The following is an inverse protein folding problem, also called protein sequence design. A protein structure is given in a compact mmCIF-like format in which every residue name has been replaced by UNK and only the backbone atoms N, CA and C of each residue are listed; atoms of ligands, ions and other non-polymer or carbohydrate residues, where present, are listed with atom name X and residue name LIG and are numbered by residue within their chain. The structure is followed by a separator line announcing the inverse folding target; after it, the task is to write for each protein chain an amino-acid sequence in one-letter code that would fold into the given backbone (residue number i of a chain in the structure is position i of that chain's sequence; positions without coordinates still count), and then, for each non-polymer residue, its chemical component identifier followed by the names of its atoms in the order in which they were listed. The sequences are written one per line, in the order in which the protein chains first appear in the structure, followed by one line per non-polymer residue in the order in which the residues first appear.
data_IF_690626595105
#
_entry.id   IF_690626595105
#
_cell.length_a   1.000
_cell.length_b   1.000
_cell.length_c   1.000
_cell.angle_alpha   90.00
_cell.angle_beta   90.00
_cell.angle_gamma   90.00
#
_symmetry.space_group_name_H-M   'P 1'
#
loop_
_entity.id
_entity.type
_entity.pdbx_description
1 polymer ?
#
# COMPACT_ATOMS: atom_id res chain seq x y z
N UNK A 1 -39.89 -42.28 10.06
CA UNK A 1 -39.24 -40.84 10.32
C UNK A 1 -37.35 -41.18 9.60
N UNK A 2 -37.89 -39.71 8.61
CA UNK A 2 -36.90 -40.18 8.21
C UNK A 2 -35.74 -38.91 8.96
N UNK A 3 -34.61 -39.01 9.04
CA UNK A 3 -33.31 -38.20 9.43
C UNK A 3 -32.56 -37.52 8.32
N UNK A 4 -32.98 -35.98 8.20
CA UNK A 4 -32.10 -35.38 7.53
C UNK A 4 -30.76 -35.42 8.00
N UNK A 5 -29.94 -35.89 6.96
CA UNK A 5 -28.42 -35.44 6.70
C UNK A 5 -27.86 -34.06 7.24
N UNK A 6 -26.83 -33.52 8.02
CA UNK A 6 -27.02 -31.87 8.35
C UNK A 6 -25.57 -32.02 7.18
N UNK A 7 -26.43 -30.96 6.31
CA UNK A 7 -25.69 -30.05 4.82
C UNK A 7 -24.62 -29.37 5.39
N UNK A 8 -23.31 -29.39 4.86
CA UNK A 8 -22.24 -28.45 5.24
C UNK A 8 -22.85 -27.07 4.82
N UNK A 9 -22.59 -26.12 6.11
CA UNK A 9 -22.21 -24.38 5.44
C UNK A 9 -21.74 -24.13 4.07
N UNK A 10 -22.52 -24.04 3.37
CA UNK A 10 -22.18 -23.20 2.22
C UNK A 10 -22.05 -21.67 2.49
N UNK A 11 -20.91 -21.17 2.61
CA UNK A 11 -20.65 -19.89 2.84
C UNK A 11 -21.52 -18.71 1.83
N UNK A 12 -22.61 -18.39 2.37
CA UNK A 12 -23.53 -17.63 2.11
C UNK A 12 -22.96 -16.59 1.14
N UNK A 13 -23.18 -16.08 0.11
CA UNK A 13 -22.14 -14.92 -0.36
C UNK A 13 -23.16 -13.60 0.35
N UNK A 14 -22.18 -13.17 1.19
CA UNK A 14 -23.00 -12.22 2.10
C UNK A 14 -22.75 -10.75 1.11
N UNK A 15 -24.20 -10.78 0.48
CA UNK A 15 -24.59 -9.77 -0.15
C UNK A 15 -24.55 -8.61 0.51
N UNK A 16 -23.72 -7.50 0.68
CA UNK A 16 -23.64 -6.65 1.46
C UNK A 16 -23.76 -5.35 0.94
N UNK A 17 -25.32 -4.20 1.55
CA UNK A 17 -25.73 -3.11 1.46
C UNK A 17 -25.36 -2.04 1.63
N UNK A 18 -24.33 -1.20 0.57
CA UNK A 18 -24.17 -0.02 0.40
C UNK A 18 -25.01 0.97 0.23
N UNK A 19 -25.21 2.05 1.51
CA UNK A 19 -25.98 2.99 0.65
C UNK A 19 -24.95 4.32 0.78
N UNK A 20 -24.50 5.10 -0.40
CA UNK A 20 -23.97 5.90 -0.59
C UNK A 20 -25.20 7.17 -1.11
N UNK A 21 -24.94 8.51 -0.47
CA UNK A 21 -25.40 9.51 -0.39
C UNK A 21 -24.18 10.40 -1.65
N UNK A 22 -25.65 11.11 -2.27
CA UNK A 22 -24.43 11.60 -3.28
C UNK A 22 -25.63 12.83 -3.91
N UNK A 23 -25.03 13.97 -4.02
CA UNK A 23 -25.55 14.87 -4.78
C UNK A 23 -26.54 14.69 -6.28
N UNK A 24 -27.17 15.95 -6.31
CA UNK A 24 -28.15 15.78 -7.62
C UNK A 24 -27.86 15.73 -8.46
N UNK A 25 -26.13 16.53 -9.36
CA UNK A 25 -25.25 17.19 -10.21
C UNK A 25 -24.41 16.25 -10.45
N UNK A 26 -23.88 15.33 -9.19
CA UNK A 26 -23.34 14.15 -9.28
C UNK A 26 -23.87 13.35 -10.14
N UNK A 27 -25.31 12.62 -9.39
CA UNK A 27 -26.06 11.91 -10.21
C UNK A 27 -26.71 11.88 -11.22
N UNK A 28 -27.34 13.00 -11.88
CA UNK A 28 -27.56 12.90 -13.08
C UNK A 28 -26.23 12.93 -14.12
N UNK A 29 -24.76 13.45 -13.97
CA UNK A 29 -23.29 12.71 -14.19
C UNK A 29 -23.35 11.47 -14.34
N UNK A 30 -23.73 10.65 -13.37
CA UNK A 30 -23.45 9.24 -13.44
C UNK A 30 -24.66 8.55 -14.41
N UNK A 31 -26.23 9.21 -14.30
CA UNK A 31 -26.99 8.60 -15.09
C UNK A 31 -26.85 9.14 -16.79
N UNK A 32 -25.85 9.78 -17.22
CA UNK A 32 -25.67 9.97 -18.56
C UNK A 32 -24.32 9.10 -18.78
N UNK A 33 -23.65 9.09 -17.83
CA UNK A 33 -22.49 8.16 -18.00
C UNK A 33 -22.87 6.68 -18.38
N UNK A 34 -24.09 6.19 -17.71
CA UNK A 34 -24.67 5.17 -17.48
C UNK A 34 -25.46 4.52 -18.69
N UNK A 35 -25.99 5.27 -18.99
CA UNK A 35 -26.93 5.37 -20.58
C UNK A 35 -25.71 4.89 -21.68
N UNK A 36 -24.41 6.14 -21.62
CA UNK A 36 -23.45 6.11 -22.54
C UNK A 36 -23.10 4.49 -22.95
N UNK A 37 -22.90 3.69 -21.48
CA UNK A 37 -21.80 2.94 -21.06
C UNK A 37 -22.59 1.83 -20.97
N UNK A 38 -23.71 1.66 -21.36
CA UNK A 38 -24.76 0.35 -20.97
C UNK A 38 -24.70 -0.17 -19.88
N UNK A 39 -24.42 0.34 -18.48
CA UNK A 39 -24.01 0.14 -17.41
C UNK A 39 -24.93 0.33 -16.76
N UNK A 40 -25.47 -0.14 -15.36
CA UNK A 40 -26.28 0.51 -14.15
C UNK A 40 -25.10 1.44 -13.32
N UNK A 41 -26.25 1.99 -12.51
CA UNK A 41 -25.29 2.96 -11.51
C UNK A 41 -24.80 2.25 -10.26
N UNK A 42 -25.12 1.48 -10.47
CA UNK A 42 -23.80 0.63 -9.28
C UNK A 42 -22.88 -0.40 -9.72
N UNK A 43 -23.09 -0.61 -11.26
CA UNK A 43 -21.84 -1.07 -12.21
C UNK A 43 -20.89 -0.03 -11.95
N UNK A 44 -20.96 0.97 -12.18
CA UNK A 44 -20.49 2.58 -12.76
C UNK A 44 -19.90 2.86 -11.18
N UNK A 45 -21.11 2.52 -9.90
CA UNK A 45 -19.83 3.29 -8.80
C UNK A 45 -18.82 2.25 -8.56
N UNK A 46 -19.11 0.48 -8.86
CA UNK A 46 -18.15 -0.62 -8.60
C UNK A 46 -16.97 -0.08 -9.36
N UNK A 47 -17.31 0.66 -10.47
CA UNK A 47 -15.71 0.78 -11.70
C UNK A 47 -15.25 1.77 -11.30
N UNK A 48 -15.61 2.33 -10.91
CA UNK A 48 -15.06 4.10 -10.05
C UNK A 48 -14.72 3.34 -8.89
N UNK A 49 -13.16 3.17 -9.32
CA UNK A 49 -11.98 2.48 -7.96
C UNK A 49 -12.50 3.34 -7.08
N UNK A 50 -12.64 2.60 -5.75
CA UNK A 50 -13.09 3.49 -4.68
C UNK A 50 -12.03 4.70 -4.44
N UNK A 51 -12.44 5.88 -4.43
CA UNK A 51 -11.36 7.23 -4.17
C UNK A 51 -10.86 6.94 -3.05
N UNK A 52 -9.27 6.03 -3.21
CA UNK A 52 -8.67 6.22 -1.65
C UNK A 52 -7.67 7.24 -1.83
N UNK A 53 -7.64 8.50 -1.44
CA UNK A 53 -6.65 9.09 -1.16
C UNK A 53 -5.55 8.61 -0.46
N UNK A 54 -4.20 9.20 -0.76
CA UNK A 54 -3.04 8.97 -0.43
C UNK A 54 -2.82 8.76 1.04
N UNK A 55 -3.65 9.84 1.57
CA UNK A 55 -3.81 9.54 3.65
C UNK A 55 -5.00 9.00 3.79
N UNK A 56 -6.10 8.40 3.05
CA UNK A 56 -6.55 7.18 3.81
C UNK A 56 -5.79 5.82 3.69
N UNK A 57 -4.89 5.62 2.28
CA UNK A 57 -4.21 4.59 2.28
C UNK A 57 -3.33 4.19 3.40
N UNK A 58 -2.60 5.50 3.79
CA UNK A 58 -1.56 5.37 5.34
C UNK A 58 -2.69 5.21 6.32
N UNK A 59 -3.60 5.48 6.95
CA UNK A 59 -4.73 5.26 8.26
C UNK A 59 -4.97 3.55 7.62
N UNK A 60 -5.24 3.52 6.92
CA UNK A 60 -5.74 1.85 6.34
C UNK A 60 -4.58 1.02 6.96
N UNK A 61 -3.27 1.47 6.62
CA UNK A 61 -2.06 -0.02 6.95
C UNK A 61 -2.47 -0.42 8.60
N UNK A 62 -2.84 -1.96 8.09
CA UNK A 62 -3.15 -2.79 8.94
C UNK A 62 -2.75 -4.22 8.24
N UNK A 63 -2.56 -5.30 9.54
CA UNK A 63 -2.54 -6.46 8.87
C UNK A 63 -3.54 -7.29 8.36
N UNK A 64 -4.70 -7.27 8.49
CA UNK A 64 -5.82 -7.05 7.90
C UNK A 64 -6.69 -6.90 6.41
N UNK A 65 -5.46 -5.85 6.36
CA UNK A 65 -6.35 -5.08 5.54
C UNK A 65 -5.27 -4.26 3.98
N UNK A 66 -4.35 -5.50 4.14
CA UNK A 66 -3.03 -5.58 2.88
C UNK A 66 -3.41 -6.19 1.96
N UNK A 67 -4.22 -7.36 1.58
CA UNK A 67 -4.53 -7.43 0.50
C UNK A 67 -5.60 -6.33 -0.41
N UNK A 68 -6.27 -5.60 0.73
CA UNK A 68 -7.31 -4.94 0.31
C UNK A 68 -6.77 -3.53 -0.49
N UNK A 69 -5.79 -3.23 0.09
CA UNK A 69 -4.66 -2.40 -0.18
C UNK A 69 -3.95 -2.21 -1.28
N UNK A 70 -3.61 -3.97 -1.88
CA UNK A 70 -2.59 -4.46 -2.64
C UNK A 70 -3.46 -3.76 -4.36
N UNK A 71 -5.06 -4.48 -3.66
CA UNK A 71 -5.91 -3.90 -5.00
C UNK A 71 -6.04 -2.71 -5.46
N UNK A 72 -6.52 -1.96 -4.49
CA UNK A 72 -6.19 -0.27 -4.85
C UNK A 72 -4.59 0.46 -5.68
N UNK A 73 -3.40 -0.14 -5.07
CA UNK A 73 -2.52 0.21 -5.77
C UNK A 73 -1.86 -0.88 -6.66
N UNK A 74 -2.54 -1.86 -7.47
CA UNK A 74 -3.01 -1.97 -8.72
C UNK A 74 -3.68 -1.36 -9.32
N UNK A 75 -4.35 -1.73 -9.21
CA UNK A 75 -5.95 -0.53 -10.02
C UNK A 75 -5.79 0.67 -10.31
N UNK A 76 -4.46 1.58 -9.21
CA UNK A 76 -4.05 2.80 -9.17
C UNK A 76 -3.11 2.39 -10.50
N UNK A 77 -2.54 1.81 -10.06
CA UNK A 77 -1.43 1.88 -11.33
C UNK A 77 -1.83 1.57 -12.61
N UNK A 78 -2.71 0.81 -12.66
CA UNK A 78 -3.63 0.33 -13.95
C UNK A 78 -4.36 1.58 -14.71
N UNK A 79 -4.78 2.61 -13.73
CA UNK A 79 -5.54 3.66 -14.03
C UNK A 79 -4.65 4.54 -14.96
N UNK A 80 -3.26 4.26 -14.36
CA UNK A 80 -2.07 5.74 -14.88
C UNK A 80 -1.27 4.91 -15.80
N UNK A 81 -2.00 3.57 -16.51
CA UNK A 81 -1.50 2.84 -17.55
C UNK A 81 -2.22 3.25 -18.87
N UNK A 82 -3.80 3.22 -18.64
CA UNK A 82 -4.29 3.93 -19.43
C UNK A 82 -4.30 4.85 -21.02
N UNK A 83 -4.17 4.21 -22.07
CA UNK A 83 -3.88 5.33 -23.12
C UNK A 83 -4.84 6.04 -23.11
N UNK A 84 -4.72 7.60 -23.65
CA UNK A 84 -5.52 8.78 -23.46
C UNK A 84 -5.81 9.17 -21.52
N UNK A 85 -4.68 8.81 -20.82
CA UNK A 85 -5.17 9.48 -19.43
C UNK A 85 -4.65 10.66 -19.74
N UNK A 86 -5.83 11.89 -19.01
CA UNK A 86 -5.65 13.22 -18.92
C UNK A 86 -6.26 13.14 -17.44
N UNK A 87 -5.70 13.82 -16.16
CA UNK A 87 -5.69 14.12 -15.13
C UNK A 87 -4.94 15.12 -14.45
N UNK A 88 -5.75 15.95 -13.67
CA UNK A 88 -4.87 16.91 -13.08
C UNK A 88 -3.92 16.76 -12.07
N UNK A 89 -2.89 17.12 -11.72
CA UNK A 89 -1.83 16.95 -11.17
C UNK A 89 -2.09 17.28 -9.58
N UNK A 90 -2.97 17.68 -9.11
CA UNK A 90 -3.92 18.53 -8.19
C UNK A 90 -4.52 17.24 -7.09
N UNK A 91 -5.39 16.56 -8.28
CA UNK A 91 -6.61 15.98 -8.36
C UNK A 91 -5.82 14.21 -8.14
N UNK A 92 -4.57 14.42 -7.73
CA UNK A 92 -4.09 12.65 -7.84
C UNK A 92 -3.94 12.08 -6.48
N UNK A 93 -3.27 12.90 -5.49
CA UNK A 93 -3.23 13.40 -3.74
C UNK A 93 -4.61 12.66 -3.38
N UNK A 94 -5.58 13.37 -3.40
CA UNK A 94 -6.96 13.50 -3.24
C UNK A 94 -7.58 11.98 -3.29
N UNK A 95 -7.60 11.43 -4.86
CA UNK A 95 -8.08 10.64 -5.25
C UNK A 95 -7.23 9.00 -5.77
N UNK A 96 -6.25 9.08 -4.99
CA UNK A 96 -5.92 8.05 -5.95
C UNK A 96 -4.53 7.63 -4.45
N UNK A 97 -3.95 6.43 -3.99
CA UNK A 97 -2.81 6.23 -3.16
C UNK A 97 -1.16 6.59 -3.73
N UNK A 98 -1.65 7.41 -4.26
CA UNK A 98 -0.31 8.42 -4.98
C UNK A 98 0.00 9.74 -4.90
N UNK A 99 1.34 10.09 -5.34
CA UNK A 99 1.00 11.24 -5.18
C UNK A 99 2.37 11.50 -6.13
N UNK A 100 2.01 13.33 -6.68
CA UNK A 100 3.27 13.48 -8.09
C UNK A 100 4.82 14.35 -7.58
N UNK A 101 5.81 14.28 -7.74
CA UNK A 101 6.65 14.57 -7.86
C UNK A 101 7.38 15.69 -8.96
N UNK A 102 6.58 17.00 -9.17
CA UNK A 102 7.10 18.05 -10.39
C UNK A 102 8.22 18.37 -10.55
N UNK A 103 9.30 18.31 -9.06
CA UNK A 103 10.38 19.11 -8.87
C UNK A 103 11.48 18.75 -9.55
N UNK A 104 11.62 16.89 -9.50
CA UNK A 104 12.51 16.23 -9.91
C UNK A 104 12.40 16.41 -11.89
N UNK A 105 14.05 16.41 -12.36
CA UNK A 105 14.23 16.74 -14.12
C UNK A 105 13.29 15.94 -14.69
N UNK A 106 12.40 15.19 -14.59
CA UNK A 106 11.58 14.35 -15.20
C UNK A 106 10.27 14.50 -14.08
N UNK A 107 9.39 14.92 -14.22
CA UNK A 107 7.86 14.28 -13.27
C UNK A 107 8.13 12.55 -12.92
N UNK A 108 8.17 12.43 -11.78
CA UNK A 108 7.67 11.29 -11.07
C UNK A 108 6.82 10.66 -10.33
N UNK A 109 5.78 9.96 -11.13
CA UNK A 109 4.21 9.66 -10.07
C UNK A 109 4.94 8.60 -9.37
N UNK A 110 4.44 8.73 -7.64
CA UNK A 110 4.40 7.66 -6.76
C UNK A 110 3.52 7.18 -6.47
N UNK A 111 3.51 5.57 -6.62
CA UNK A 111 2.42 4.91 -5.80
C UNK A 111 2.64 4.29 -4.69
N UNK A 112 1.88 4.32 -3.77
CA UNK A 112 2.09 3.34 -2.61
C UNK A 112 1.71 2.19 -2.54
N UNK A 113 2.32 1.08 -2.58
CA UNK A 113 1.72 -0.65 -2.26
C UNK A 113 2.36 -0.63 -1.26
N UNK A 114 1.48 -1.92 -0.43
CA UNK A 114 1.66 -2.46 0.80
C UNK A 114 2.83 -2.95 0.95
N UNK A 115 3.49 -3.43 2.02
CA UNK A 115 4.35 -4.35 2.20
C UNK A 115 4.39 -4.79 4.33
N UNK A 116 5.57 -5.15 4.27
CA UNK A 116 6.26 -5.64 5.92
C UNK A 116 7.55 -4.48 5.82
N UNK A 117 7.38 -3.92 7.08
CA UNK A 117 8.84 -3.47 8.02
C UNK A 117 9.20 -4.39 8.89
N UNK A 118 10.81 -4.86 8.76
CA UNK A 118 10.83 -5.31 9.94
C UNK A 118 12.12 -4.77 10.82
N UNK A 119 11.85 -4.67 11.57
CA UNK A 119 12.82 -4.33 12.84
C UNK A 119 13.55 -5.42 13.72
N UNK A 120 14.87 -5.33 13.87
CA UNK A 120 15.77 -5.88 14.66
C UNK A 120 16.03 -5.53 16.02
N UNK A 121 16.03 -6.27 16.78
CA UNK A 121 15.84 -5.82 18.23
C UNK A 121 17.40 -5.93 18.67
N UNK A 122 18.39 -5.92 17.92
CA UNK A 122 19.96 -5.53 18.09
C UNK A 122 19.84 -3.93 18.55
N UNK A 123 20.61 -3.86 19.88
CA UNK A 123 20.92 -2.06 20.14
C UNK A 123 22.54 -2.29 20.07
N UNK A 124 23.42 -2.67 19.68
CA UNK A 124 24.51 -2.66 19.61
C UNK A 124 25.41 -2.47 18.11
N UNK A 125 25.00 -1.21 17.96
CA UNK A 125 25.41 -0.41 16.55
C UNK A 125 27.09 -1.19 15.70
N UNK A 126 27.93 -1.58 16.31
CA UNK A 126 29.32 -1.76 15.82
C UNK A 126 28.76 -3.45 15.67
N UNK A 127 27.75 -4.45 16.15
CA UNK A 127 27.64 -5.45 16.25
C UNK A 127 26.08 -5.63 14.43
N UNK A 128 25.44 -4.48 14.61
CA UNK A 128 24.93 -4.71 13.43
C UNK A 128 25.10 -4.84 11.96
N UNK A 129 26.39 -4.25 11.48
CA UNK A 129 26.93 -4.40 10.16
C UNK A 129 27.48 -6.27 10.07
N UNK A 130 28.06 -6.53 11.24
CA UNK A 130 28.90 -7.14 11.20
C UNK A 130 28.20 -8.83 11.32
N UNK A 131 26.97 -8.58 11.72
CA UNK A 131 25.71 -10.06 12.17
C UNK A 131 24.88 -10.10 10.85
N UNK A 132 24.15 -8.87 10.50
CA UNK A 132 23.44 -8.81 9.54
C UNK A 132 23.91 -9.02 8.21
N UNK A 133 24.36 -8.03 7.78
CA UNK A 133 24.91 -8.14 6.75
C UNK A 133 25.67 -9.54 6.06
N UNK A 134 25.94 -10.12 6.52
CA UNK A 134 26.26 -12.05 6.40
C UNK A 134 25.10 -12.84 6.03
N UNK A 135 23.90 -12.46 6.84
CA UNK A 135 22.99 -13.16 7.19
C UNK A 135 21.82 -12.92 5.65
N UNK A 136 22.07 -11.92 5.75
CA UNK A 136 20.99 -11.38 4.26
C UNK A 136 22.07 -11.05 2.64
N UNK A 137 23.16 -11.28 2.93
CA UNK A 137 23.97 -10.85 1.60
C UNK A 137 23.17 -11.54 0.17
N UNK A 138 22.66 -13.33 0.68
CA UNK A 138 21.97 -13.93 -0.78
C UNK A 138 20.47 -13.58 -0.65
N UNK A 139 19.97 -12.48 -0.13
CA UNK A 139 18.57 -12.24 0.15
C UNK A 139 18.06 -11.21 -0.88
N UNK A 140 17.10 -11.26 -2.25
CA UNK A 140 16.76 -10.38 -2.63
C UNK A 140 15.65 -9.65 -2.78
N UNK A 141 15.58 -8.55 -2.86
CA UNK A 141 14.32 -7.95 -2.61
C UNK A 141 14.08 -7.45 -1.56
N UNK A 142 15.18 -6.73 -0.79
CA UNK A 142 14.50 -6.52 0.80
C UNK A 142 15.32 -4.91 0.30
N UNK A 143 14.94 -3.62 0.93
CA UNK A 143 15.70 -2.52 1.18
C UNK A 143 16.83 -2.92 1.82
N UNK A 144 17.61 -1.83 1.52
CA UNK A 144 19.44 -1.39 2.45
C UNK A 144 18.55 -1.94 3.80
N UNK A 145 19.46 -1.92 5.16
CA UNK A 145 19.32 -2.15 6.52
C UNK A 145 19.27 -0.69 6.49
N UNK A 146 18.58 0.15 7.57
CA UNK A 146 18.89 1.50 7.83
C UNK A 146 18.60 1.45 9.27
N UNK A 147 18.67 2.72 9.89
CA UNK A 147 18.87 3.26 11.69
C UNK A 147 17.23 3.72 11.78
N UNK A 148 16.31 3.22 12.72
CA UNK A 148 15.69 3.91 12.88
C UNK A 148 15.35 4.74 14.44
N UNK A 149 15.25 6.15 14.64
CA UNK A 149 15.23 6.19 16.53
C UNK A 149 13.99 5.49 16.81
N UNK A 150 14.37 4.81 18.22
CA UNK A 150 12.96 4.46 19.10
C UNK A 150 13.43 5.34 20.23
N UNK A 151 12.27 5.22 21.08
CA UNK A 151 11.94 5.59 22.57
C UNK A 151 12.16 4.59 23.14
N UNK A 152 12.99 4.29 24.21
CA UNK A 152 12.73 2.78 25.15
C UNK A 152 12.84 3.31 26.44
N UNK A 153 11.26 2.70 26.71
CA UNK A 153 11.06 2.73 28.33
C UNK A 153 11.56 1.56 29.00
N UNK A 154 12.51 2.28 30.15
CA UNK A 154 13.11 1.23 30.93
C UNK A 154 12.16 1.38 32.58
N UNK A 155 11.53 0.68 32.58
CA UNK A 155 10.93 -0.16 34.26
C UNK A 155 11.09 0.80 35.39
N UNK A 156 12.89 0.90 34.93
CA UNK A 156 13.34 2.15 36.18
C UNK A 156 13.94 3.39 36.10
N UNK A 157 13.70 3.59 34.87
CA UNK A 157 14.54 5.33 34.44
C UNK A 157 12.75 5.85 34.07
N UNK A 158 12.72 7.08 34.77
CA UNK A 158 12.10 8.39 34.46
C UNK A 158 11.89 8.96 33.15
N UNK A 159 12.83 8.98 32.55
CA UNK A 159 12.67 9.16 30.87
C UNK A 159 13.10 8.36 30.15
N UNK A 160 12.52 8.24 29.04
CA UNK A 160 12.87 7.46 28.17
C UNK A 160 13.97 7.42 27.13
N UNK A 161 15.02 6.51 27.28
CA UNK A 161 15.90 6.85 26.50
C UNK A 161 15.95 6.45 25.30
N UNK A 162 16.58 7.67 24.21
CA UNK A 162 17.05 7.28 22.56
C UNK A 162 17.55 5.74 22.48
N UNK A 163 17.09 5.11 21.21
CA UNK A 163 18.00 4.11 20.88
C UNK A 163 17.28 4.15 19.09
N UNK A 164 18.54 3.62 18.31
CA UNK A 164 18.30 3.16 17.25
C UNK A 164 18.20 1.98 16.79
N UNK A 165 17.39 1.41 16.11
CA UNK A 165 17.22 0.10 15.84
C UNK A 165 17.27 -0.36 14.46
N UNK A 166 17.78 -1.43 13.74
CA UNK A 166 18.01 -1.58 12.58
C UNK A 166 16.71 -2.09 11.65
N UNK A 167 16.14 -1.46 10.84
CA UNK A 167 14.91 -1.80 9.98
C UNK A 167 15.25 -2.37 8.75
N UNK A 168 14.17 -3.11 8.08
CA UNK A 168 14.37 -3.09 6.85
C UNK A 168 13.29 -3.40 6.20
N UNK A 169 12.74 -2.87 4.90
CA UNK A 169 11.45 -3.43 4.35
C UNK A 169 11.44 -4.22 2.97
N UNK A 170 10.42 -5.07 3.08
CA UNK A 170 10.47 -5.88 1.67
C UNK A 170 9.87 -5.23 0.42
N UNK A 171 10.36 -5.48 -0.83
CA UNK A 171 10.36 -4.65 -2.08
C UNK A 171 10.27 -5.38 -2.63
N UNK A 172 9.45 -6.59 -2.93
CA UNK A 172 8.94 -7.77 -4.34
C UNK A 172 7.90 -6.80 -4.60
N UNK A 173 7.67 -7.41 -5.68
CA UNK A 173 6.94 -6.81 -6.88
C UNK A 173 5.13 -6.70 -6.25
N UNK A 174 4.80 -7.70 -5.72
CA UNK A 174 3.18 -8.04 -4.64
C UNK A 174 3.70 -8.63 -3.03
N UNK A 175 2.12 -8.11 -2.71
CA UNK A 175 2.33 -8.80 -0.97
C UNK A 175 2.34 -10.44 -0.80
N UNK A 176 1.98 -11.14 -2.05
CA UNK A 176 2.53 -12.81 -1.84
C UNK A 176 3.76 -12.35 -1.60
N UNK A 177 4.80 -11.86 -2.81
CA UNK A 177 6.22 -12.34 -2.78
C UNK A 177 7.39 -11.52 -1.59
N UNK A 178 5.86 -10.41 -1.32
CA UNK A 178 6.34 -9.72 0.69
C UNK A 178 6.52 -10.84 1.54
N UNK A 179 5.48 -11.69 1.38
CA UNK A 179 4.71 -12.37 2.35
C UNK A 179 5.90 -13.24 2.42
N UNK A 180 6.13 -13.76 1.41
CA UNK A 180 7.29 -14.87 1.10
C UNK A 180 8.82 -14.42 1.95
N UNK A 181 9.18 -13.07 1.23
CA UNK A 181 10.46 -12.63 1.63
C UNK A 181 10.45 -12.54 3.09
N UNK A 182 9.19 -11.63 3.78
CA UNK A 182 9.20 -11.50 5.37
C UNK A 182 8.60 -13.11 5.99
N UNK A 183 8.57 -13.73 5.97
CA UNK A 183 8.28 -15.49 6.06
C UNK A 183 10.09 -15.65 6.45
N UNK A 184 10.93 -15.84 4.89
CA UNK A 184 12.40 -16.30 4.86
C UNK A 184 13.54 -15.03 6.02
N UNK A 185 13.13 -13.55 5.95
CA UNK A 185 13.50 -13.03 7.16
C UNK A 185 13.60 -13.35 8.56
N UNK A 186 12.16 -13.92 8.72
CA UNK A 186 12.13 -14.26 9.98
C UNK A 186 12.29 -15.07 10.81
N UNK A 187 12.62 -16.25 9.36
CA UNK A 187 13.15 -17.99 9.82
C UNK A 187 14.92 -17.58 10.02
N UNK A 188 15.15 -16.82 9.02
CA UNK A 188 17.16 -16.63 8.89
C UNK A 188 16.66 -15.66 11.06
N UNK A 189 15.96 -14.84 11.44
CA UNK A 189 16.77 -14.05 12.46
C UNK A 189 15.58 -15.11 13.70
N UNK A 190 15.10 -16.17 13.48
CA UNK A 190 14.69 -16.72 14.28
C UNK A 190 15.72 -17.91 14.78
N UNK A 191 16.39 -18.51 13.36
CA UNK A 191 17.31 -19.51 13.17
C UNK A 191 19.28 -19.11 14.02
N UNK A 192 19.13 -17.63 13.91
CA UNK A 192 20.31 -17.17 14.49
C UNK A 192 19.94 -16.33 16.14
N UNK A 193 18.72 -17.01 16.74
CA UNK A 193 18.19 -16.08 18.16
C UNK A 193 18.12 -14.89 18.24
N UNK A 194 17.91 -14.12 16.67
CA UNK A 194 18.03 -12.69 16.81
C UNK A 194 16.41 -12.37 17.61
N UNK A 195 15.70 -11.27 17.76
CA UNK A 195 14.84 -11.17 18.22
C UNK A 195 14.21 -9.89 17.44
N UNK A 196 13.18 -9.74 16.97
CA UNK A 196 12.30 -9.08 15.95
C UNK A 196 10.90 -9.09 16.09
N UNK A 197 10.66 -7.67 15.35
CA UNK A 197 9.16 -7.26 15.50
C UNK A 197 8.61 -6.92 13.66
N UNK A 198 7.54 -7.18 13.52
CA UNK A 198 6.98 -7.19 12.23
C UNK A 198 5.88 -6.08 11.97
N UNK A 199 5.76 -5.25 11.29
CA UNK A 199 5.22 -4.31 11.13
C UNK A 199 4.12 -4.30 9.69
N UNK A 200 3.02 -3.97 9.73
CA UNK A 200 2.67 -3.96 8.19
C UNK A 200 2.80 -2.53 7.91
N UNK A 201 3.46 -1.78 6.45
CA UNK A 201 3.94 -0.80 5.97
C UNK A 201 3.15 -0.40 4.34
N UNK A 202 3.86 0.32 4.10
CA UNK A 202 3.75 0.27 2.51
C UNK A 202 5.34 1.20 2.34
N UNK A 203 5.40 0.79 1.08
CA UNK A 203 6.33 1.36 -0.32
C UNK A 203 6.18 2.19 -0.94
N UNK A 204 6.77 3.04 -1.62
CA UNK A 204 6.36 3.75 -2.86
C UNK A 204 7.54 3.30 -3.77
N UNK A 205 6.55 3.47 -4.80
CA UNK A 205 7.26 3.06 -6.04
C UNK A 205 7.25 3.83 -7.16
N UNK A 206 8.08 4.71 -7.65
CA UNK A 206 7.93 5.42 -8.98
C UNK A 206 8.17 5.17 -10.28
N UNK A 207 7.02 5.85 -10.95
CA UNK A 207 7.31 6.09 -12.25
C UNK A 207 7.71 7.65 -13.15
N UNK A 208 7.65 7.36 -13.69
CA UNK A 208 7.93 8.49 -14.83
C UNK A 208 6.64 8.61 -15.92
N UNK A 209 6.16 10.19 -15.78
CA UNK A 209 5.38 10.92 -16.50
C UNK A 209 5.55 12.11 -16.95
N UNK A 210 4.31 11.89 -18.09
CA UNK A 210 4.58 13.41 -18.99
C UNK A 210 3.77 14.08 -18.32
N UNK A 211 4.23 15.40 -18.71
CA UNK A 211 2.84 16.91 -17.58
C UNK A 211 2.93 17.76 -18.88
N UNK A 212 1.51 18.08 -19.17
CA UNK A 212 1.38 18.78 -19.64
C UNK A 212 0.87 20.16 -19.38
N UNK A 213 1.11 21.33 -19.49
CA UNK A 213 0.78 22.51 -18.80
C UNK A 213 0.28 23.54 -20.28
N UNK A 214 -1.34 23.20 -18.96
CA UNK A 214 -2.80 24.18 -19.91
C UNK A 214 -3.24 24.79 -19.17
N UNK A 215 -3.57 26.23 -19.60
CA UNK A 215 -4.43 27.15 -18.40
C UNK A 215 -4.02 27.36 -17.05
N UNK A 216 -2.96 27.75 -16.70
CA UNK A 216 -2.05 27.50 -15.63
C UNK A 216 -2.30 26.17 -14.86
N UNK A 217 -2.68 25.33 -15.23
CA UNK A 217 -2.88 23.78 -14.79
C UNK A 217 -1.88 22.97 -15.28
N UNK A 218 -1.49 22.16 -14.42
CA UNK A 218 -0.84 20.90 -14.81
C UNK A 218 -1.39 19.31 -14.59
N UNK A 219 -1.34 18.60 -15.98
CA UNK A 219 -1.99 17.64 -16.41
C UNK A 219 -1.17 16.66 -16.55
N UNK A 220 -1.06 15.39 -15.81
CA UNK A 220 -0.52 14.18 -16.07
C UNK A 220 -1.50 13.43 -17.60
N UNK A 221 0.10 13.48 -18.82
CA UNK A 221 -1.07 12.58 -19.90
C UNK A 221 0.07 11.30 -19.86
N UNK A 222 -0.35 10.35 -20.39
CA UNK A 222 -0.43 9.22 -21.33
C UNK A 222 -0.87 8.91 -22.77
N UNK A 223 0.14 9.00 -23.67
CA UNK A 223 0.30 9.20 -24.95
C UNK A 223 0.69 7.70 -25.63
#
# INVERSE_FOLDING_TARGET
MLYKKPGRPTDSVKDSLLKVRVDIDTLQALDDIAKKTQKNRSELIREILPIISSKDYENMISTSSLQRLEQYSVACNDYFENPNLKINVKDVSSNFPAFVDTIAPSPILYIKYPTYKIRILITSYNSTTNILEPLFKNIDGMSTIYLTQCFQFQTNQSQPKITFFPELMCLKSNLEENTTLKNVICSILMQNNIQYEVWPAYSIVGKNVTILNEDNQSYIINT
#
